data_IF_678710079289
#
_entry.id   IF_678710079289
#
_cell.length_a   1.000
_cell.length_b   1.000
_cell.length_c   1.000
_cell.angle_alpha   90.00
_cell.angle_beta   90.00
_cell.angle_gamma   90.00
#
_symmetry.space_group_name_H-M   'P 1'
#
loop_
_entity.id
_entity.type
_entity.pdbx_description
1 polymer ?
#
# COMPACT_ATOMS: atom_id res chain seq x y z
N UNK A 1 13.72 11.83 -19.96
CA UNK A 1 14.31 10.46 -20.69
C UNK A 1 14.22 9.23 -19.75
N UNK A 2 13.53 7.77 -20.48
CA UNK A 2 13.14 6.59 -19.17
C UNK A 2 13.84 6.21 -18.10
N UNK A 3 14.82 6.78 -18.33
CA UNK A 3 15.88 6.58 -16.77
C UNK A 3 15.19 7.96 -16.26
N UNK A 4 14.92 8.73 -16.38
CA UNK A 4 13.92 9.76 -15.59
C UNK A 4 12.92 9.12 -14.77
N UNK A 5 12.01 8.69 -15.55
CA UNK A 5 11.06 8.02 -15.62
C UNK A 5 10.57 7.13 -14.21
N UNK A 6 12.06 6.01 -14.31
CA UNK A 6 12.27 5.30 -13.47
C UNK A 6 13.02 5.31 -12.18
N UNK A 7 13.49 6.68 -12.36
CA UNK A 7 14.33 7.23 -11.04
C UNK A 7 12.56 7.83 -9.99
N UNK A 8 11.97 8.52 -10.93
CA UNK A 8 11.01 9.51 -9.99
C UNK A 8 9.70 8.31 -10.42
N UNK A 9 9.73 7.17 -10.51
CA UNK A 9 9.07 6.20 -9.89
C UNK A 9 8.59 6.19 -8.53
N UNK A 10 7.93 6.08 -7.98
CA UNK A 10 7.24 5.90 -6.74
C UNK A 10 6.12 5.24 -5.77
N UNK A 11 6.10 4.22 -5.12
CA UNK A 11 5.37 3.35 -4.57
C UNK A 11 4.41 4.18 -3.47
N UNK A 12 3.08 4.52 -4.17
CA UNK A 12 2.30 5.22 -3.21
C UNK A 12 1.06 4.13 -2.50
N UNK A 13 0.75 5.77 -2.07
CA UNK A 13 -0.31 4.58 -0.83
C UNK A 13 -1.51 3.88 -1.71
N UNK A 14 -2.00 4.25 -2.65
CA UNK A 14 -2.94 3.38 -3.54
C UNK A 14 -2.66 2.47 -4.23
N UNK A 15 -0.63 2.45 -4.29
CA UNK A 15 -0.22 1.58 -5.21
C UNK A 15 0.11 0.53 -4.40
N UNK A 16 -0.11 -1.13 -4.50
CA UNK A 16 0.24 -2.19 -4.15
C UNK A 16 1.77 -2.36 -4.36
N UNK A 17 2.83 -3.20 -3.54
CA UNK A 17 4.07 -3.86 -4.09
C UNK A 17 3.99 -4.08 -5.25
N UNK A 18 3.19 -5.54 -5.92
CA UNK A 18 3.01 -6.16 -6.92
C UNK A 18 2.92 -4.82 -8.21
N UNK A 19 2.02 -3.66 -8.54
CA UNK A 19 1.40 -3.07 -9.35
C UNK A 19 3.17 -2.13 -9.74
N UNK A 20 3.38 -1.85 -8.03
CA UNK A 20 5.29 -0.73 -8.66
C UNK A 20 5.85 -1.44 -9.28
N UNK A 21 5.67 -2.75 -8.43
CA UNK A 21 6.86 -3.97 -9.16
C UNK A 21 6.96 -4.25 -10.56
N UNK A 22 5.85 -4.21 -11.24
CA UNK A 22 5.07 -4.29 -12.76
C UNK A 22 5.76 -3.10 -13.63
N UNK A 23 5.76 -1.92 -12.60
CA UNK A 23 5.48 -0.38 -13.42
C UNK A 23 7.14 -0.53 -13.66
N UNK A 24 8.06 -0.87 -12.79
CA UNK A 24 9.11 -0.55 -12.61
C UNK A 24 10.33 -1.37 -13.99
N UNK A 25 9.52 -2.87 -13.78
CA UNK A 25 10.04 -3.98 -14.67
C UNK A 25 9.99 -3.57 -16.25
N UNK A 26 8.65 -2.88 -16.45
CA UNK A 26 8.37 -2.19 -17.69
C UNK A 26 9.21 -1.20 -18.11
N UNK A 27 9.13 -0.24 -17.06
CA UNK A 27 10.52 1.01 -17.28
C UNK A 27 11.53 0.92 -17.94
N UNK A 28 11.74 -0.61 -16.93
CA UNK A 28 13.56 -1.20 -17.13
C UNK A 28 13.81 -2.06 -18.32
N UNK A 29 12.85 -2.43 -19.14
CA UNK A 29 12.52 -3.20 -20.43
C UNK A 29 12.48 -2.38 -21.70
N UNK A 30 11.97 -1.33 -21.46
CA UNK A 30 12.32 -0.26 -22.57
C UNK A 30 13.48 0.36 -22.22
N UNK A 31 14.47 0.62 -21.02
CA UNK A 31 15.56 1.37 -21.47
C UNK A 31 16.01 0.36 -22.45
N UNK A 32 16.45 -0.93 -22.11
CA UNK A 32 17.09 -2.07 -22.80
C UNK A 32 16.66 -2.20 -24.50
N UNK A 33 15.34 -1.77 -24.77
CA UNK A 33 14.48 -1.77 -25.70
C UNK A 33 14.57 -0.65 -26.90
N UNK A 34 14.28 0.40 -25.74
CA UNK A 34 14.41 1.54 -26.77
C UNK A 34 16.07 2.61 -26.99
N UNK A 35 16.66 2.33 -26.23
CA UNK A 35 17.84 3.25 -25.63
C UNK A 35 19.17 2.21 -26.03
N UNK A 36 19.79 2.55 -27.41
CA UNK A 36 21.14 1.60 -27.23
C UNK A 36 21.88 1.42 -25.84
N UNK A 37 21.12 2.31 -25.44
CA UNK A 37 22.58 2.23 -24.01
C UNK A 37 22.54 0.99 -23.13
N UNK A 38 23.74 1.11 -22.57
CA UNK A 38 24.38 0.04 -21.86
C UNK A 38 23.59 -0.71 -20.64
N UNK A 39 22.93 -1.97 -20.72
CA UNK A 39 22.07 -2.30 -19.50
C UNK A 39 22.66 -1.78 -18.25
N UNK A 40 21.60 -1.42 -17.65
CA UNK A 40 21.51 -0.93 -16.27
C UNK A 40 22.31 -2.10 -15.18
N UNK A 41 23.21 -1.97 -14.44
CA UNK A 41 23.74 -2.55 -13.71
C UNK A 41 22.68 -3.08 -12.25
N UNK A 42 22.92 -4.50 -12.37
CA UNK A 42 21.84 -5.24 -11.27
C UNK A 42 21.64 -4.42 -10.05
N UNK A 43 22.77 -4.35 -9.49
CA UNK A 43 23.14 -3.59 -8.56
C UNK A 43 22.51 -2.28 -8.13
N UNK A 44 22.77 -1.27 -9.53
CA UNK A 44 21.47 -0.12 -9.31
C UNK A 44 20.49 -0.50 -9.57
N UNK A 45 19.82 -0.95 -10.60
CA UNK A 45 18.22 -1.33 -10.64
C UNK A 45 17.99 -2.05 -9.10
N UNK A 46 18.83 -2.60 -8.68
CA UNK A 46 18.27 -2.76 -7.01
C UNK A 46 18.04 -1.89 -6.28
N UNK A 47 19.06 -1.08 -6.00
CA UNK A 47 19.19 0.33 -5.90
C UNK A 47 18.09 1.51 -5.83
N UNK A 48 17.77 1.34 -7.32
CA UNK A 48 16.24 2.31 -8.08
C UNK A 48 14.98 1.86 -7.90
N UNK A 49 15.02 0.57 -7.63
CA UNK A 49 13.71 -0.17 -6.71
C UNK A 49 13.39 0.02 -5.43
N UNK A 50 14.59 -0.01 -4.65
CA UNK A 50 14.57 0.30 -3.42
C UNK A 50 14.38 2.20 -3.31
N UNK A 51 14.81 2.60 -4.00
CA UNK A 51 14.39 4.11 -3.71
C UNK A 51 13.20 4.54 -4.23
N UNK A 52 12.22 3.67 -4.40
CA UNK A 52 11.08 3.65 -4.62
C UNK A 52 10.09 3.82 -3.94
N UNK A 53 10.51 3.26 -2.75
CA UNK A 53 9.48 2.52 -2.17
C UNK A 53 9.07 3.40 -0.65
N UNK A 54 8.30 3.42 -0.11
CA UNK A 54 8.16 3.94 1.42
C UNK A 54 9.32 3.97 2.19
N UNK A 55 9.62 5.85 2.78
CA UNK A 55 11.25 6.00 3.16
C UNK A 55 11.61 5.10 4.64
N UNK A 56 9.88 4.53 5.46
CA UNK A 56 9.51 3.55 6.55
C UNK A 56 10.44 2.40 6.09
N UNK A 57 10.00 1.90 4.80
CA UNK A 57 10.24 0.34 4.49
C UNK A 57 12.42 0.37 4.40
N UNK A 58 12.43 1.18 3.41
CA UNK A 58 13.63 1.01 3.36
C UNK A 58 14.41 1.21 4.63
N UNK A 59 14.39 1.79 5.55
CA UNK A 59 15.38 1.56 6.88
C UNK A 59 14.76 0.53 7.59
N UNK A 60 14.12 -0.13 7.75
CA UNK A 60 13.60 -0.64 9.05
C UNK A 60 13.66 -2.47 8.93
N UNK A 61 13.96 -3.02 6.99
CA UNK A 61 13.93 -4.14 6.65
C UNK A 61 14.88 -4.84 5.80
N UNK A 62 15.51 -4.12 5.00
CA UNK A 62 15.83 -4.16 3.72
C UNK A 62 17.84 -4.18 3.63
N UNK A 63 18.20 -5.06 4.81
CA UNK A 63 19.04 -5.24 4.88
C UNK A 63 20.10 -6.30 4.19
N UNK A 64 19.88 -6.93 3.43
CA UNK A 64 20.42 -7.78 2.70
C UNK A 64 20.12 -8.48 1.27
N UNK A 65 19.11 -7.79 0.49
CA UNK A 65 18.54 -8.29 -0.85
C UNK A 65 19.60 -7.77 -1.83
N UNK A 66 20.05 -8.88 -2.38
CA UNK A 66 21.07 -8.59 -3.84
C UNK A 66 20.16 -8.49 -5.45
N UNK A 67 19.06 -8.73 -4.93
CA UNK A 67 17.92 -8.99 -5.82
C UNK A 67 16.45 -8.49 -6.02
N UNK A 68 16.02 -7.88 -6.79
CA UNK A 68 15.01 -7.56 -6.77
C UNK A 68 13.60 -8.11 -6.39
N UNK A 69 13.61 -9.66 -6.81
CA UNK A 69 12.60 -10.82 -6.11
C UNK A 69 12.67 -10.69 -4.89
N UNK A 70 13.54 -10.55 -4.10
CA UNK A 70 13.97 -10.77 -3.00
C UNK A 70 13.32 -9.79 -2.16
N UNK A 71 13.56 -8.17 -2.66
CA UNK A 71 12.96 -7.08 -2.23
C UNK A 71 11.39 -6.81 -2.47
N UNK A 72 10.89 -7.41 -3.39
CA UNK A 72 9.62 -7.87 -3.58
C UNK A 72 9.12 -8.40 -2.86
N UNK A 73 9.51 -9.88 -2.35
CA UNK A 73 9.12 -10.62 -1.33
C UNK A 73 9.02 -10.17 0.35
N UNK A 74 10.03 -8.92 0.56
CA UNK A 74 10.04 -8.79 1.90
C UNK A 74 9.05 -7.41 1.69
N UNK A 75 8.97 -6.30 0.76
CA UNK A 75 7.99 -5.27 0.68
C UNK A 75 6.78 -6.45 0.64
N UNK A 76 5.96 -7.04 -0.23
CA UNK A 76 5.12 -7.79 -0.13
C UNK A 76 4.64 -8.49 1.46
N UNK A 77 5.57 -8.78 2.15
CA UNK A 77 5.35 -9.03 3.61
C UNK A 77 4.92 -7.71 4.68
N UNK A 78 5.80 -6.52 4.62
CA UNK A 78 5.42 -5.40 5.26
C UNK A 78 4.26 -5.07 4.53
N UNK A 79 3.68 -5.16 3.67
CA UNK A 79 2.24 -4.70 3.21
C UNK A 79 1.37 -5.30 3.47
N UNK A 80 1.51 -6.51 3.75
CA UNK A 80 0.10 -7.32 4.51
C UNK A 80 0.07 -7.47 6.32
N UNK A 81 1.62 -7.31 6.32
CA UNK A 81 1.25 -6.80 7.91
C UNK A 81 0.89 -5.35 8.12
N UNK A 82 1.20 -4.20 7.44
CA UNK A 82 0.43 -3.18 7.39
C UNK A 82 -1.25 -3.01 7.66
N UNK A 83 -1.32 -4.30 6.11
CA UNK A 83 -3.09 -4.21 5.95
C UNK A 83 -4.12 -5.02 7.23
N UNK A 84 -3.19 -5.86 7.78
CA UNK A 84 -3.55 -7.03 8.92
C UNK A 84 -3.76 -5.37 10.23
N UNK A 85 -2.91 -5.36 10.38
CA UNK A 85 -2.61 -4.30 11.80
C UNK A 85 -3.59 -2.86 11.35
N UNK A 86 -4.12 -2.80 10.34
CA UNK A 86 -4.81 -1.46 10.03
C UNK A 86 -6.41 -2.36 9.88
N UNK A 87 -6.56 -3.69 9.26
CA UNK A 87 -7.58 -4.08 9.50
C UNK A 87 -8.08 -4.42 11.06
N UNK A 88 -6.95 -4.65 12.32
CA UNK A 88 -7.18 -4.57 13.60
C UNK A 88 -7.56 -3.48 14.02
N UNK A 89 -6.98 -2.05 13.57
CA UNK A 89 -7.08 -1.33 14.19
C UNK A 89 -9.03 -0.38 13.81
N UNK A 90 -8.94 -0.91 12.52
CA UNK A 90 -10.75 -0.87 12.00
C UNK A 90 -11.72 -1.70 12.87
N UNK A 91 -11.28 -2.63 13.19
CA UNK A 91 -12.07 -3.98 13.75
C UNK A 91 -12.30 -3.35 15.27
N UNK A 92 -11.68 -2.50 15.83
CA UNK A 92 -11.33 -1.80 17.59
C UNK A 92 -12.06 -0.73 17.52
N UNK A 93 -12.49 -0.04 16.50
CA UNK A 93 -13.49 1.24 16.66
C UNK A 93 -14.61 0.63 16.74
N UNK A 94 -15.28 0.97 18.06
CA UNK A 94 -16.61 0.56 18.56
C UNK A 94 -17.16 0.98 17.09
N UNK A 95 -18.10 0.38 16.45
CA UNK A 95 -19.61 1.01 15.87
C UNK A 95 -19.81 2.12 17.23
N UNK A 96 -19.71 3.14 16.55
CA UNK A 96 -20.69 4.50 16.48
C UNK A 96 -22.13 3.46 16.48
N UNK A 97 -22.72 3.25 17.89
CA UNK A 97 -23.95 2.73 18.15
C UNK A 97 -24.83 3.79 17.79
N UNK A 98 -24.82 3.71 16.19
CA UNK A 98 -26.07 4.90 15.99
C UNK A 98 -27.67 4.01 16.33
N UNK A 99 -27.59 4.73 18.11
CA UNK A 99 -28.20 3.86 18.66
C UNK A 99 -29.72 4.75 18.19
N UNK A 100 -30.22 4.86 16.99
CA UNK A 100 -31.70 5.67 17.28
C UNK A 100 -32.53 4.32 17.24
N UNK A 101 -32.79 4.00 18.49
CA UNK A 101 -33.37 2.99 19.03
C UNK A 101 -34.80 3.85 19.27
N UNK A 102 -36.01 4.22 18.54
CA UNK A 102 -37.11 4.10 18.69
C UNK A 102 -38.22 3.64 19.89
N UNK A 103 -38.33 4.78 20.68
CA UNK A 103 -39.18 4.42 22.40
C UNK A 103 -39.47 5.09 23.12
N UNK A 104 -41.19 5.76 22.60
CA UNK A 104 -41.96 6.77 23.32
C UNK A 104 -43.14 6.47 23.15
N UNK A 105 -43.63 5.03 23.55
CA UNK A 105 -44.41 4.83 23.92
C UNK A 105 -45.52 5.09 23.40
N UNK A 106 -46.55 4.14 22.60
CA UNK A 106 -47.88 3.76 22.18
C UNK A 106 -48.26 2.85 23.50
N UNK A 107 -49.15 4.13 24.19
CA UNK A 107 -50.06 3.00 24.66
C UNK A 107 -51.32 4.08 25.53
N UNK A 108 -52.45 3.71 24.58
CA UNK A 108 -54.08 4.04 25.22
C UNK A 108 -54.52 3.69 26.38
N UNK A 109 -55.78 4.87 26.46
CA UNK A 109 -56.97 4.68 27.68
C UNK A 109 -56.40 5.49 28.48
N UNK A 110 -57.47 6.53 29.02
CA UNK A 110 -57.84 7.79 29.85
C UNK A 110 -58.92 7.81 29.48
N UNK A 111 -60.37 7.26 29.65
CA UNK A 111 -61.83 7.58 29.29
C UNK A 111 -62.06 8.60 30.71
N UNK A 112 -62.76 9.50 30.53
CA UNK A 112 -63.64 10.25 31.91
C UNK A 112 -63.52 11.33 32.63
N UNK A 113 -64.68 12.26 32.46
CA UNK A 113 -64.77 13.28 33.72
C UNK A 113 -64.34 14.29 33.58
N UNK A 114 -64.81 15.60 33.16
CA UNK A 114 -65.28 16.49 33.96
C UNK A 114 -65.89 17.57 33.14
#
# INVERSE_FOLDING_TARGET
MIIDELMDLRKTQSMSVREYSRAFRKLNRYITFIDESEPIPETDCVRMYKSGMPIEWQIEKCCVPRHIAGLERQFELIERVEQEDEALRNRRRPARDNKNSNASRSRENGGGHQ
#
